data_IF_334723377660
#
_entry.id   IF_334723377660
#
_cell.length_a   1.000
_cell.length_b   1.000
_cell.length_c   1.000
_cell.angle_alpha   90.00
_cell.angle_beta   90.00
_cell.angle_gamma   90.00
#
_symmetry.space_group_name_H-M   'P 1'
#
loop_
_entity.id
_entity.type
_entity.pdbx_description
1 polymer ?
#
# COMPACT_ATOMS: atom_id res chain seq x y z
N UNK A 1 47.38 -33.41 -70.26
CA UNK A 1 46.97 -34.46 -69.93
C UNK A 1 46.82 -35.33 -68.65
N UNK A 2 46.00 -36.42 -68.56
CA UNK A 2 45.58 -36.86 -67.80
C UNK A 2 45.31 -36.41 -66.32
N UNK A 3 43.94 -36.63 -65.68
CA UNK A 3 43.01 -37.72 -65.55
C UNK A 3 43.28 -38.23 -64.23
N UNK A 4 41.94 -38.45 -63.34
CA UNK A 4 41.86 -40.17 -62.72
C UNK A 4 42.09 -39.18 -61.26
N UNK A 5 40.70 -38.88 -60.13
CA UNK A 5 39.66 -39.47 -59.98
C UNK A 5 39.18 -40.07 -58.01
N UNK A 6 38.11 -40.31 -57.84
CA UNK A 6 38.01 -40.93 -56.49
C UNK A 6 38.02 -40.25 -54.99
N UNK A 7 37.32 -40.43 -54.28
CA UNK A 7 35.90 -40.63 -54.01
C UNK A 7 36.01 -40.28 -52.90
N UNK A 8 34.44 -39.73 -52.43
CA UNK A 8 33.91 -39.77 -51.11
C UNK A 8 32.68 -38.32 -50.78
N UNK A 9 31.48 -38.50 -50.51
CA UNK A 9 31.02 -37.26 -49.91
C UNK A 9 30.10 -38.32 -48.81
N UNK A 10 29.00 -37.57 -47.78
CA UNK A 10 28.57 -36.22 -47.47
C UNK A 10 29.11 -35.94 -46.07
N UNK A 11 28.87 -34.83 -45.42
CA UNK A 11 28.10 -34.30 -43.93
C UNK A 11 27.70 -33.04 -44.07
N UNK A 12 26.36 -33.04 -44.00
CA UNK A 12 25.80 -31.46 -43.55
C UNK A 12 26.24 -31.01 -42.59
N UNK A 13 26.50 -29.59 -41.58
CA UNK A 13 25.04 -28.94 -41.30
C UNK A 13 25.86 -27.38 -40.91
N UNK A 14 24.50 -26.81 -41.83
CA UNK A 14 24.39 -25.22 -41.28
C UNK A 14 24.04 -25.08 -39.92
N UNK A 15 24.84 -24.13 -38.90
CA UNK A 15 23.89 -23.16 -38.25
C UNK A 15 23.67 -22.21 -38.70
N UNK A 16 22.97 -21.97 -38.61
CA UNK A 16 21.84 -20.42 -38.55
C UNK A 16 21.75 -19.79 -37.21
N UNK A 17 22.08 -18.78 -36.70
CA UNK A 17 21.19 -18.72 -35.02
C UNK A 17 20.13 -18.75 -34.89
N UNK A 18 20.01 -19.40 -33.44
CA UNK A 18 18.73 -19.84 -32.99
C UNK A 18 17.62 -18.80 -32.80
N UNK A 19 17.26 -18.86 -32.60
CA UNK A 19 16.31 -17.44 -32.14
C UNK A 19 15.83 -17.23 -30.96
N UNK A 20 15.15 -16.20 -30.14
CA UNK A 20 14.55 -15.55 -29.11
C UNK A 20 13.40 -16.13 -28.93
N UNK A 21 12.60 -17.15 -29.73
CA UNK A 21 11.29 -17.85 -29.39
C UNK A 21 11.14 -18.88 -28.52
N UNK A 22 12.71 -19.48 -27.63
CA UNK A 22 12.71 -20.70 -26.75
C UNK A 22 12.28 -19.63 -25.35
N UNK A 23 13.07 -18.92 -25.27
CA UNK A 23 13.24 -17.69 -23.96
C UNK A 23 11.46 -18.06 -23.42
N UNK A 24 10.90 -17.56 -24.38
CA UNK A 24 9.47 -17.07 -24.56
C UNK A 24 8.67 -18.20 -24.08
N UNK A 25 8.44 -19.43 -25.04
CA UNK A 25 7.74 -20.61 -24.46
C UNK A 25 7.83 -21.38 -23.08
N UNK A 26 9.33 -21.05 -22.29
CA UNK A 26 9.61 -21.55 -21.06
C UNK A 26 8.98 -20.91 -19.98
N UNK A 27 8.84 -19.31 -20.07
CA UNK A 27 8.15 -18.64 -19.43
C UNK A 27 7.21 -18.74 -19.13
N UNK A 28 6.41 -18.91 -20.48
CA UNK A 28 4.92 -18.66 -20.81
C UNK A 28 4.15 -20.11 -19.85
N UNK A 29 5.05 -21.51 -20.22
CA UNK A 29 5.10 -22.37 -19.60
C UNK A 29 4.88 -22.92 -18.06
N UNK A 30 6.36 -21.83 -17.46
CA UNK A 30 6.16 -21.75 -15.89
C UNK A 30 4.90 -21.01 -15.04
N UNK A 31 4.25 -19.86 -16.28
CA UNK A 31 3.62 -18.82 -15.44
C UNK A 31 1.75 -19.55 -15.44
N UNK A 32 1.94 -20.47 -16.55
CA UNK A 32 0.53 -20.68 -17.18
C UNK A 32 0.44 -22.11 -15.55
N UNK A 33 1.58 -22.86 -15.39
CA UNK A 33 1.93 -24.02 -14.69
C UNK A 33 1.45 -23.43 -12.91
N UNK A 34 2.22 -22.34 -13.31
CA UNK A 34 1.68 -21.30 -11.36
C UNK A 34 0.31 -20.83 -11.49
N UNK A 35 -0.56 -20.32 -12.50
CA UNK A 35 -1.67 -19.94 -12.57
C UNK A 35 -2.86 -21.59 -12.78
N UNK A 36 -2.19 -22.51 -12.53
CA UNK A 36 -2.81 -23.56 -12.67
C UNK A 36 -3.12 -24.40 -11.34
N UNK A 37 -2.01 -23.90 -10.45
CA UNK A 37 -1.98 -24.54 -9.35
C UNK A 37 -2.58 -23.36 -8.29
N UNK A 38 -2.26 -22.11 -8.86
CA UNK A 38 -3.21 -21.21 -8.33
C UNK A 38 -4.82 -21.50 -7.95
N UNK A 39 -5.30 -21.40 -9.49
CA UNK A 39 -7.02 -21.69 -9.62
C UNK A 39 -6.97 -23.02 -9.03
N UNK A 40 -6.34 -24.55 -8.18
CA UNK A 40 -6.52 -25.48 -8.48
C UNK A 40 -6.41 -25.77 -6.69
N UNK A 41 -5.85 -24.93 -6.29
CA UNK A 41 -5.84 -24.32 -4.70
C UNK A 41 -7.49 -23.11 -4.29
N UNK A 42 -7.62 -22.89 -5.42
CA UNK A 42 -8.94 -21.79 -4.61
C UNK A 42 -10.05 -23.03 -5.17
N UNK A 43 -10.25 -23.84 -5.68
CA UNK A 43 -11.29 -25.20 -5.98
C UNK A 43 -11.32 -26.05 -4.96
N UNK A 44 -10.17 -26.35 -4.18
CA UNK A 44 -10.31 -26.98 -2.92
C UNK A 44 -10.07 -26.79 -2.39
N UNK A 45 -11.26 -26.74 -1.10
CA UNK A 45 -10.82 -26.54 0.08
C UNK A 45 -9.80 -27.28 1.46
N UNK A 46 -8.69 -26.66 1.21
CA UNK A 46 -7.45 -27.76 1.52
C UNK A 46 -7.07 -26.84 2.91
N UNK A 47 -7.11 -26.91 3.84
CA UNK A 47 -6.75 -26.81 5.06
C UNK A 47 -4.85 -26.69 4.94
N UNK A 48 -3.95 -26.40 4.22
CA UNK A 48 -2.52 -26.40 4.18
C UNK A 48 -2.22 -26.12 5.96
N UNK A 49 -2.20 -26.97 6.77
CA UNK A 49 -1.56 -26.76 8.29
C UNK A 49 0.10 -27.38 7.97
N UNK A 50 1.12 -26.39 7.99
CA UNK A 50 1.95 -26.53 8.01
C UNK A 50 2.35 -26.80 9.53
N UNK A 51 3.28 -28.14 9.19
CA UNK A 51 3.84 -28.76 10.38
C UNK A 51 5.45 -28.85 10.42
N UNK A 52 6.22 -27.54 11.13
CA UNK A 52 7.72 -27.90 11.31
C UNK A 52 8.14 -28.89 11.68
N UNK A 53 9.00 -29.80 10.36
CA UNK A 53 9.27 -30.73 10.42
C UNK A 53 10.57 -30.55 10.83
N UNK A 54 11.58 -30.77 12.03
CA UNK A 54 13.02 -30.49 12.53
C UNK A 54 14.05 -31.24 11.69
N UNK A 55 14.47 -31.15 10.68
CA UNK A 55 15.31 -31.25 9.93
C UNK A 55 17.21 -30.94 10.86
N UNK A 56 18.22 -30.79 11.22
CA UNK A 56 19.45 -30.52 11.34
C UNK A 56 19.88 -29.81 10.28
N UNK A 57 20.27 -29.29 10.09
CA UNK A 57 22.06 -28.47 9.38
C UNK A 57 21.37 -28.03 8.33
N UNK A 58 22.16 -27.03 7.91
CA UNK A 58 21.80 -26.08 6.66
C UNK A 58 21.12 -24.70 6.81
N UNK A 59 22.18 -23.31 7.38
CA UNK A 59 21.98 -22.23 7.14
C UNK A 59 20.89 -21.76 6.22
N UNK A 60 20.17 -22.02 5.87
CA UNK A 60 19.56 -20.96 4.91
C UNK A 60 18.22 -20.26 5.18
N UNK A 61 18.82 -18.92 5.22
CA UNK A 61 18.18 -17.81 5.62
C UNK A 61 17.05 -17.38 4.90
N UNK A 62 15.87 -17.62 5.27
CA UNK A 62 14.52 -17.45 4.36
C UNK A 62 14.52 -16.47 4.89
N UNK A 63 14.24 -15.70 3.36
CA UNK A 63 14.48 -13.90 3.14
C UNK A 63 12.95 -13.77 3.70
N UNK A 64 12.65 -12.51 4.45
CA UNK A 64 11.29 -12.00 5.41
C UNK A 64 11.13 -11.30 4.35
N UNK A 65 9.87 -12.08 4.46
CA UNK A 65 8.58 -11.26 3.53
C UNK A 65 8.04 -10.09 3.72
N UNK A 66 8.22 -9.32 4.84
CA UNK A 66 8.19 -7.92 5.02
C UNK A 66 8.57 -7.55 3.58
N UNK A 67 9.76 -7.42 2.59
CA UNK A 67 9.52 -7.19 1.80
C UNK A 67 8.42 -7.09 0.36
N UNK A 68 7.18 -7.54 0.87
CA UNK A 68 6.33 -7.18 0.03
C UNK A 68 5.19 -6.71 0.72
N UNK A 69 5.18 -5.27 0.23
CA UNK A 69 4.25 -4.40 1.48
C UNK A 69 2.81 -4.60 1.42
N UNK A 70 2.47 -5.83 2.06
CA UNK A 70 1.30 -6.54 2.81
C UNK A 70 1.77 -6.75 3.67
N UNK A 71 0.98 -6.14 4.86
CA UNK A 71 0.90 -6.91 6.42
C UNK A 71 -0.08 -8.21 6.53
N UNK A 72 1.30 -9.33 6.67
CA UNK A 72 0.48 -10.29 7.16
C UNK A 72 -0.09 -10.26 8.31
N UNK A 73 -1.42 -10.22 8.71
CA UNK A 73 -2.26 -10.37 10.00
C UNK A 73 -1.60 -11.74 10.06
N UNK A 74 -0.90 -11.54 11.45
CA UNK A 74 -1.02 -13.40 11.85
C UNK A 74 -2.00 -13.59 12.70
N UNK A 75 -2.99 -14.30 13.00
CA UNK A 75 -3.81 -15.02 13.82
C UNK A 75 -3.55 -15.10 15.33
N UNK A 76 -4.10 -15.48 16.17
CA UNK A 76 -3.91 -15.27 17.58
C UNK A 76 -3.55 -16.99 17.80
N UNK A 77 -2.94 -17.67 18.23
CA UNK A 77 -2.90 -18.91 18.35
C UNK A 77 -4.38 -19.99 19.21
N UNK A 78 -4.74 -20.61 18.72
CA UNK A 78 -6.09 -21.36 19.36
C UNK A 78 -5.68 -21.87 20.56
N UNK A 79 -4.03 -22.06 21.21
CA UNK A 79 -3.73 -22.51 22.69
C UNK A 79 -4.22 -21.16 23.44
N UNK A 80 -3.79 -19.92 22.90
CA UNK A 80 -3.46 -18.70 23.70
C UNK A 80 -5.45 -18.82 23.92
N UNK A 81 -6.29 -18.43 23.16
CA UNK A 81 -7.28 -18.66 22.68
C UNK A 81 -8.53 -19.42 23.72
N UNK A 82 -7.75 -21.07 23.68
CA UNK A 82 -8.42 -22.15 24.36
C UNK A 82 -8.20 -21.55 26.02
N UNK A 83 -6.91 -21.37 26.07
CA UNK A 83 -6.73 -20.90 27.70
C UNK A 83 -7.54 -20.12 28.69
N UNK A 84 -8.29 -18.89 27.35
CA UNK A 84 -8.75 -17.73 27.52
C UNK A 84 -10.07 -18.44 27.91
N UNK A 85 -10.95 -19.09 27.23
CA UNK A 85 -11.80 -19.76 27.28
C UNK A 85 -11.53 -20.87 28.13
N UNK A 86 -10.83 -21.62 28.84
CA UNK A 86 -11.03 -21.94 29.98
C UNK A 86 -11.35 -21.66 31.64
N UNK A 87 -11.05 -20.48 31.12
CA UNK A 87 -11.34 -19.49 32.80
C UNK A 87 -10.16 -19.77 33.44
N UNK A 88 -8.89 -20.42 32.81
CA UNK A 88 -7.68 -20.42 33.85
C UNK A 88 -6.39 -19.58 33.34
N UNK A 89 -6.67 -18.28 32.97
CA UNK A 89 -5.48 -17.93 32.69
C UNK A 89 -5.10 -17.42 34.17
N UNK A 90 -3.64 -16.95 34.29
CA UNK A 90 -3.20 -15.61 35.37
C UNK A 90 -3.27 -14.67 35.19
N UNK A 91 -4.85 -14.39 35.56
CA UNK A 91 -4.77 -12.70 35.64
C UNK A 91 -4.13 -11.54 36.61
N UNK A 92 -3.71 -11.16 36.16
CA UNK A 92 -2.94 -9.89 36.93
C UNK A 92 -3.64 -8.27 36.87
N UNK A 93 -3.91 -8.08 38.04
CA UNK A 93 -4.69 -6.84 38.23
C UNK A 93 -3.65 -5.46 37.44
N UNK A 94 -4.65 -4.84 37.00
CA UNK A 94 -4.22 -3.47 36.24
C UNK A 94 -4.86 -2.19 37.08
N UNK A 95 -4.48 -1.61 37.84
CA UNK A 95 -4.84 -0.69 38.39
C UNK A 95 -5.14 0.68 37.48
N UNK A 96 -6.25 1.67 37.60
CA UNK A 96 -6.31 2.09 36.35
C UNK A 96 -5.48 3.23 36.99
N UNK A 97 -4.40 4.08 36.34
CA UNK A 97 -3.50 4.88 36.15
C UNK A 97 -2.29 4.56 36.32
N UNK A 98 -2.19 3.29 36.76
CA UNK A 98 -1.08 2.31 37.09
C UNK A 98 -0.29 2.13 35.65
N UNK A 99 1.35 1.59 35.33
CA UNK A 99 1.82 1.11 34.54
C UNK A 99 2.35 -0.06 34.84
N UNK A 100 2.18 -1.47 34.43
CA UNK A 100 3.13 -2.43 34.48
C UNK A 100 3.46 -2.88 32.80
N UNK A 101 5.37 -3.42 33.54
CA UNK A 101 5.72 -3.41 32.72
C UNK A 101 5.80 -5.01 32.93
N UNK A 102 6.50 -5.44 31.54
CA UNK A 102 6.69 -6.89 31.14
C UNK A 102 7.07 -7.24 30.33
N UNK A 103 7.49 -8.67 30.39
CA UNK A 103 8.15 -9.15 28.66
C UNK A 103 7.48 -10.47 29.12
N UNK A 104 6.65 -10.59 27.57
CA UNK A 104 5.70 -11.91 27.21
C UNK A 104 7.15 -12.90 26.04
N UNK A 105 6.51 -13.86 26.41
CA UNK A 105 7.09 -15.00 25.51
C UNK A 105 6.40 -15.07 24.28
N UNK A 106 7.43 -16.00 23.59
CA UNK A 106 6.77 -15.63 22.12
C UNK A 106 5.46 -16.63 22.36
N UNK A 107 4.17 -16.34 21.14
CA UNK A 107 3.38 -16.97 21.36
C UNK A 107 2.39 -17.25 22.54
N UNK A 108 2.67 -16.51 23.14
CA UNK A 108 2.17 -15.82 24.70
C UNK A 108 1.53 -15.09 24.61
N UNK A 109 0.30 -14.87 25.98
CA UNK A 109 -0.31 -13.62 26.65
C UNK A 109 -0.03 -13.56 28.42
N UNK A 110 0.04 -12.19 28.23
CA UNK A 110 -0.06 -12.43 29.44
C UNK A 110 -1.36 -11.71 29.89
N UNK A 111 -2.31 -12.07 30.96
CA UNK A 111 -3.72 -11.32 30.94
C UNK A 111 -3.89 -10.40 31.86
N UNK A 112 -4.55 -9.43 32.08
CA UNK A 112 -4.98 -8.34 32.50
C UNK A 112 -6.12 -7.73 33.16
N UNK A 113 -6.70 -7.93 34.36
CA UNK A 113 -7.66 -7.51 34.82
C UNK A 113 -8.06 -5.90 34.74
N UNK A 114 -9.04 -4.91 34.92
CA UNK A 114 -9.26 -4.15 34.63
C UNK A 114 -10.25 -3.50 35.65
N UNK A 115 -10.41 -3.25 36.79
CA UNK A 115 -12.06 -2.83 37.55
C UNK A 115 -12.07 -1.46 37.71
N UNK A 116 -13.60 -1.58 36.84
CA UNK A 116 -13.97 0.06 36.39
C UNK A 116 -15.16 0.45 36.99
N UNK A 117 -14.96 1.45 37.67
CA UNK A 117 -16.19 2.28 38.14
C UNK A 117 -17.40 2.43 37.48
N UNK A 118 -18.58 2.85 38.15
CA UNK A 118 -19.58 3.54 37.25
C UNK A 118 -18.71 5.08 36.92
N UNK A 119 -18.22 6.16 37.84
CA UNK A 119 -18.06 7.31 37.48
C UNK A 119 -16.69 7.27 36.08
N UNK A 120 -15.86 5.90 36.21
CA UNK A 120 -14.97 5.72 35.25
C UNK A 120 -15.51 5.11 33.56
N UNK A 121 -16.65 4.63 34.22
CA UNK A 121 -17.17 3.85 32.64
C UNK A 121 -18.30 5.09 32.43
N UNK A 122 -18.42 5.80 33.02
CA UNK A 122 -19.12 7.41 32.74
C UNK A 122 -17.73 7.96 31.82
N UNK A 123 -16.37 7.89 32.42
CA UNK A 123 -15.40 9.18 31.74
C UNK A 123 -15.29 8.53 30.53
N UNK A 124 -14.74 7.33 30.66
CA UNK A 124 -14.61 6.73 29.22
C UNK A 124 -13.17 6.22 29.77
N UNK A 125 -12.38 5.05 29.21
CA UNK A 125 -11.67 3.84 29.37
C UNK A 125 -10.32 3.94 28.14
N UNK A 126 -9.18 4.37 28.44
CA UNK A 126 -8.50 4.26 27.65
C UNK A 126 -7.17 2.91 28.06
N UNK A 127 -7.00 1.63 27.24
CA UNK A 127 -6.01 0.81 27.48
C UNK A 127 -5.11 0.74 26.83
N UNK A 128 -3.36 1.33 26.79
CA UNK A 128 -2.74 1.51 25.97
C UNK A 128 -1.46 0.34 26.08
N UNK A 129 -0.90 -0.14 24.82
CA UNK A 129 0.54 -0.77 25.55
C UNK A 129 1.66 -0.09 24.99
N UNK A 130 2.99 0.19 25.15
CA UNK A 130 4.01 -0.03 24.28
C UNK A 130 5.34 0.31 25.00
N UNK A 131 6.13 -0.34 23.90
CA UNK A 131 7.02 -0.69 24.04
C UNK A 131 8.64 0.10 23.25
N UNK A 132 9.50 0.31 24.21
CA UNK A 132 11.16 1.22 24.03
C UNK A 132 11.97 0.13 22.94
N UNK A 133 11.75 -1.15 22.85
CA UNK A 133 12.02 -2.26 22.46
C UNK A 133 12.07 -2.40 20.83
N UNK A 134 10.71 -1.86 20.57
CA UNK A 134 10.48 -2.07 19.45
C UNK A 134 9.62 -3.38 19.39
N UNK A 135 9.06 -3.90 20.16
CA UNK A 135 8.67 -5.28 20.27
C UNK A 135 7.30 -5.45 19.37
N UNK A 136 7.17 -6.39 18.31
CA UNK A 136 5.67 -7.12 17.94
C UNK A 136 4.82 -7.71 18.72
N UNK A 137 3.62 -6.95 19.37
CA UNK A 137 2.65 -7.19 20.39
C UNK A 137 1.54 -7.06 19.56
N UNK A 138 0.10 -7.55 20.06
CA UNK A 138 -1.41 -7.64 20.24
C UNK A 138 -1.68 -6.98 21.30
N UNK A 139 -2.60 -6.04 21.62
CA UNK A 139 -3.41 -5.70 22.63
C UNK A 139 -4.68 -6.19 22.47
N UNK A 140 -4.71 -7.47 23.25
CA UNK A 140 -6.33 -7.90 22.87
C UNK A 140 -7.29 -7.88 24.43
N UNK A 141 -8.75 -7.86 24.04
CA UNK A 141 -9.66 -7.59 24.96
C UNK A 141 -10.63 -8.42 24.87
N UNK A 142 -10.96 -9.02 25.75
CA UNK A 142 -12.42 -10.30 26.19
C UNK A 142 -13.22 -10.41 26.69
N UNK A 143 -14.47 -10.45 26.46
CA UNK A 143 -15.61 -10.46 27.30
C UNK A 143 -15.55 -11.76 27.56
N UNK A 144 -16.50 -11.65 29.10
CA UNK A 144 -16.70 -13.06 29.75
C UNK A 144 -17.85 -13.88 29.33
N UNK A 145 -17.70 -14.59 28.74
CA UNK A 145 -18.89 -15.91 28.45
C UNK A 145 -19.70 -17.23 29.34
N UNK A 146 -20.87 -17.38 29.23
CA UNK A 146 -21.47 -18.10 30.24
C UNK A 146 -20.86 -19.17 30.63
N UNK A 147 -20.19 -19.70 30.13
CA UNK A 147 -19.42 -20.96 30.34
C UNK A 147 -17.88 -20.82 31.12
N UNK A 148 -18.09 -19.34 31.67
CA UNK A 148 -17.11 -18.97 33.01
C UNK A 148 -15.83 -18.96 32.41
N UNK A 149 -15.64 -18.90 30.63
CA UNK A 149 -14.02 -18.48 30.46
C UNK A 149 -14.33 -16.47 29.43
N UNK A 150 -13.24 -16.46 28.50
CA UNK A 150 -13.49 -15.29 28.32
C UNK A 150 -13.13 -15.46 26.41
N UNK A 151 -14.08 -14.97 25.64
CA UNK A 151 -14.39 -14.89 24.45
C UNK A 151 -13.79 -13.70 24.29
N UNK A 152 -12.91 -13.65 22.57
CA UNK A 152 -12.07 -12.60 22.30
C UNK A 152 -13.11 -11.52 21.61
N UNK A 153 -13.09 -10.52 22.26
CA UNK A 153 -14.07 -9.62 21.69
C UNK A 153 -12.93 -8.19 20.63
N UNK A 154 -11.96 -7.56 21.12
CA UNK A 154 -11.16 -6.80 20.08
C UNK A 154 -9.73 -7.12 20.37
N UNK A 155 -9.11 -7.24 18.97
CA UNK A 155 -7.80 -7.13 18.74
C UNK A 155 -7.07 -5.89 18.43
N UNK A 156 -5.80 -5.57 18.47
CA UNK A 156 -4.94 -4.05 18.25
C UNK A 156 -3.69 -5.06 17.91
N UNK A 157 -3.16 -4.64 16.67
CA UNK A 157 -1.89 -4.67 16.33
C UNK A 157 -0.99 -3.56 16.72
N UNK A 158 -0.18 -3.63 16.99
CA UNK A 158 1.09 -2.59 17.60
C UNK A 158 1.59 -1.80 16.34
N UNK A 159 1.59 -0.88 16.13
CA UNK A 159 2.15 0.14 14.89
C UNK A 159 3.59 0.79 15.56
N UNK A 160 4.82 1.08 14.58
CA UNK A 160 5.31 1.73 14.83
C UNK A 160 5.38 3.53 14.93
N UNK A 161 5.55 3.70 16.20
CA UNK A 161 5.49 5.33 16.35
C UNK A 161 6.76 5.92 16.81
N UNK A 162 6.82 6.24 15.93
CA UNK A 162 8.65 7.04 16.37
C UNK A 162 9.59 6.01 16.48
N UNK A 163 10.14 6.19 17.86
CA UNK A 163 11.03 4.89 18.67
C UNK A 163 10.46 3.87 19.34
N UNK A 164 9.38 3.97 19.21
CA UNK A 164 8.69 3.18 20.29
C UNK A 164 7.42 2.24 19.13
N UNK A 165 7.15 0.85 19.99
CA UNK A 165 5.63 0.26 19.05
C UNK A 165 4.44 0.68 19.97
N UNK A 166 2.74 0.83 19.77
CA UNK A 166 1.97 0.90 20.59
C UNK A 166 1.25 0.43 19.84
N UNK A 167 -0.25 0.02 21.05
CA UNK A 167 -1.14 -0.29 20.40
C UNK A 167 -1.91 0.01 21.23
N UNK A 168 -3.66 0.30 20.78
CA UNK A 168 -4.40 1.30 22.22
C UNK A 168 -5.51 0.78 21.67
N UNK A 169 -6.62 0.61 23.14
CA UNK A 169 -8.13 0.48 22.26
C UNK A 169 -8.66 1.74 23.29
N UNK A 170 -9.37 2.41 22.74
CA UNK A 170 -10.40 3.75 23.10
C UNK A 170 -11.81 3.30 23.58
N UNK A 171 -11.85 3.38 24.56
CA UNK A 171 -13.43 3.30 24.94
C UNK A 171 -14.03 4.83 25.82
N UNK A 172 -14.37 5.69 24.51
CA UNK A 172 -14.32 7.56 25.10
C UNK A 172 -15.87 7.64 25.17
N UNK A 173 -16.89 6.69 25.12
CA UNK A 173 -18.39 6.56 24.59
C UNK A 173 -18.44 7.78 23.63
N UNK A 174 -17.86 7.75 23.09
CA UNK A 174 -18.08 8.35 21.27
C UNK A 174 -17.24 7.27 20.48
N UNK A 175 -17.59 7.59 18.96
CA UNK A 175 -17.18 6.65 17.58
C UNK A 175 -15.93 6.91 17.80
N UNK A 176 -15.12 6.30 17.70
CA UNK A 176 -13.58 5.92 17.42
C UNK A 176 -13.10 5.34 16.10
N UNK A 177 -12.31 5.60 15.55
CA UNK A 177 -12.02 5.12 13.93
C UNK A 177 -10.79 4.87 14.06
N UNK A 178 -10.64 3.20 13.69
CA UNK A 178 -9.54 2.41 13.23
C UNK A 178 -9.36 2.36 11.46
N UNK A 179 -8.02 3.25 10.95
CA UNK A 179 -7.68 2.93 9.86
C UNK A 179 -7.37 1.39 9.42
N UNK A 180 -8.07 1.27 8.10
CA UNK A 180 -7.64 -0.31 7.68
C UNK A 180 -6.66 0.39 6.70
N UNK A 181 -4.68 0.16 6.93
CA UNK A 181 -4.32 0.27 5.81
C UNK A 181 -4.04 -0.48 4.44
N UNK A 182 -4.44 -1.91 4.54
CA UNK A 182 -4.60 -2.53 4.16
C UNK A 182 -5.28 -2.25 2.91
N UNK A 183 -6.46 -1.37 2.80
CA UNK A 183 -7.29 -0.84 2.01
C UNK A 183 -6.41 0.27 1.35
N UNK A 184 -5.73 1.24 1.88
CA UNK A 184 -5.01 1.89 1.14
C UNK A 184 -3.84 1.47 -0.01
N UNK A 185 -3.43 0.49 0.84
CA UNK A 185 -1.85 -0.19 -0.35
C UNK A 185 -2.57 -0.57 -1.19
N UNK A 186 -3.69 -1.08 -1.71
CA UNK A 186 -3.94 -1.85 -3.05
C UNK A 186 -4.36 -0.55 -3.95
N UNK A 187 -5.18 0.41 -3.68
CA UNK A 187 -5.09 1.37 -3.77
C UNK A 187 -4.12 2.53 -4.50
N UNK A 188 -3.48 2.19 -3.81
CA UNK A 188 -2.00 3.63 -4.38
C UNK A 188 -1.66 2.49 -5.34
N UNK A 189 -0.89 1.34 -5.71
CA UNK A 189 -0.75 0.17 -6.34
C UNK A 189 -1.06 0.45 -8.04
N UNK A 190 -2.33 1.13 -8.32
CA UNK A 190 -2.96 0.59 -9.13
C UNK A 190 -3.17 2.65 -9.91
N UNK A 191 -3.08 3.59 -9.03
CA UNK A 191 -3.56 4.85 -9.16
C UNK A 191 -2.61 5.91 -8.24
N UNK A 192 -1.69 6.15 -8.53
CA UNK A 192 -1.35 7.12 -7.58
C UNK A 192 -1.70 8.60 -7.25
N UNK A 193 -2.84 9.04 -7.66
CA UNK A 193 -4.19 10.02 -7.68
C UNK A 193 -5.09 9.28 -7.02
N UNK A 194 -5.70 8.27 -7.38
CA UNK A 194 -6.62 7.77 -6.59
C UNK A 194 -5.74 7.14 -4.97
N UNK A 195 -4.74 7.10 -4.91
CA UNK A 195 -3.76 7.05 -2.96
C UNK A 195 -4.77 8.21 -2.13
N UNK A 196 -4.74 9.40 -2.82
CA UNK A 196 -5.09 10.66 -2.18
C UNK A 196 -6.52 10.50 -1.77
N UNK A 197 -7.55 10.52 -2.80
CA UNK A 197 -8.85 10.12 -2.67
C UNK A 197 -9.16 9.36 -1.48
N UNK A 198 -8.39 8.49 -2.18
CA UNK A 198 -8.80 6.94 -1.10
C UNK A 198 -8.46 6.60 0.23
N UNK A 199 -7.45 7.72 0.68
CA UNK A 199 -7.07 7.81 1.83
C UNK A 199 -7.86 7.62 2.86
N UNK A 200 -8.97 8.08 3.36
CA UNK A 200 -9.95 8.09 4.62
C UNK A 200 -11.06 6.56 4.09
N UNK A 201 -10.64 6.26 3.09
CA UNK A 201 -12.03 5.19 3.20
C UNK A 201 -11.64 3.79 3.91
N UNK A 202 -10.70 3.75 4.72
CA UNK A 202 -9.85 2.83 5.58
C UNK A 202 -10.67 2.90 6.73
N UNK A 203 -11.35 4.16 7.09
CA UNK A 203 -11.85 5.03 8.48
C UNK A 203 -12.84 3.56 8.67
N UNK A 204 -12.84 2.74 9.64
CA UNK A 204 -13.71 1.65 10.39
C UNK A 204 -14.16 2.11 11.25
N UNK A 205 -15.61 2.23 11.75
CA UNK A 205 -15.65 2.31 13.36
C UNK A 205 -15.19 1.51 14.11
N UNK A 206 -14.68 1.60 15.72
CA UNK A 206 -14.33 0.81 16.49
C UNK A 206 -15.50 -0.36 17.04
N UNK A 207 -15.12 -1.59 17.27
CA UNK A 207 -16.88 -2.60 17.40
C UNK A 207 -17.18 -2.31 18.60
N UNK A 208 -16.38 -1.76 19.73
CA UNK A 208 -16.42 -1.39 20.78
C UNK A 208 -16.25 0.33 21.29
N UNK A 209 -17.19 0.93 21.84
CA UNK A 209 -16.85 2.52 22.25
C UNK A 209 -17.05 3.02 23.19
N UNK A 210 -17.57 1.98 24.06
CA UNK A 210 -17.43 1.97 26.03
C UNK A 210 -17.53 0.95 27.10
N UNK A 211 -17.15 1.02 27.67
CA UNK A 211 -17.02 -0.39 28.86
C UNK A 211 -18.26 -0.02 29.84
N UNK A 212 -18.62 -0.75 30.24
CA UNK A 212 -19.40 -0.93 31.96
C UNK A 212 -18.42 -0.53 32.91
N UNK A 213 -19.34 -0.40 34.14
CA UNK A 213 -18.90 -0.42 35.58
C UNK A 213 -18.66 -2.20 35.75
N UNK A 214 -17.29 -2.81 36.26
CA UNK A 214 -17.12 -4.25 36.35
C UNK A 214 -15.84 -4.38 36.05
N UNK A 215 -15.41 -5.61 36.11
CA UNK A 215 -14.32 -6.22 35.24
C UNK A 215 -14.00 -6.60 33.99
N UNK A 216 -13.19 -6.20 33.54
CA UNK A 216 -12.57 -6.32 32.29
C UNK A 216 -11.09 -6.99 31.85
N UNK A 217 -11.60 -7.82 30.87
CA UNK A 217 -9.92 -8.70 30.64
C UNK A 217 -9.36 -8.20 29.43
N UNK A 218 -8.05 -7.68 29.26
CA UNK A 218 -6.84 -7.18 28.15
C UNK A 218 -6.23 -8.60 28.40
N UNK A 219 -4.84 -8.63 27.07
CA UNK A 219 -3.96 -9.49 27.19
C UNK A 219 -3.33 -8.42 26.12
N UNK A 220 -1.84 -9.05 27.14
CA UNK A 220 -0.69 -8.60 25.91
C UNK A 220 -0.01 -9.55 25.04
N UNK A 221 -0.08 -9.68 23.91
CA UNK A 221 0.28 -11.44 23.21
C UNK A 221 1.49 -10.95 22.49
N UNK A 222 2.27 -11.48 22.31
CA UNK A 222 3.71 -11.41 22.01
C UNK A 222 3.41 -12.59 20.58
N UNK A 223 3.76 -11.94 19.64
CA UNK A 223 3.08 -11.70 18.36
C UNK A 223 4.55 -11.58 17.11
N UNK A 224 5.93 -12.14 17.88
CA UNK A 224 7.14 -11.97 17.50
C UNK A 224 7.17 -13.33 17.34
N UNK A 225 7.46 -14.17 16.16
CA UNK A 225 8.16 -15.72 16.48
C UNK A 225 9.70 -16.10 16.73
N UNK A 226 10.08 -15.24 16.50
CA UNK A 226 12.19 -15.00 16.91
C UNK A 226 12.59 -14.63 18.55
N UNK A 227 11.73 -13.55 19.03
CA UNK A 227 11.99 -12.74 20.00
C UNK A 227 10.68 -12.93 21.10
N UNK A 228 10.99 -13.23 22.69
CA UNK A 228 10.11 -12.40 23.52
C UNK A 228 9.42 -10.82 23.39
N UNK A 229 8.62 -10.43 23.52
CA UNK A 229 8.00 -8.87 23.43
C UNK A 229 7.81 -8.31 24.99
N UNK A 230 8.70 -7.61 24.82
CA UNK A 230 9.05 -6.38 26.37
C UNK A 230 7.75 -5.69 25.97
N UNK A 231 6.85 -5.22 26.82
CA UNK A 231 6.09 -3.90 26.74
C UNK A 231 5.86 -3.61 28.05
N UNK A 232 4.96 -2.22 28.28
CA UNK A 232 4.02 -1.73 29.48
C UNK A 232 2.96 -1.44 29.34
N UNK A 233 2.12 -1.79 29.97
CA UNK A 233 0.91 -1.53 29.83
C UNK A 233 0.02 -0.58 30.76
N UNK A 234 -0.37 0.05 30.26
CA UNK A 234 -1.28 1.15 31.49
C UNK A 234 -3.11 1.15 30.77
N UNK A 235 -3.96 1.54 32.08
CA UNK A 235 -5.66 1.30 31.80
C UNK A 235 -5.61 2.84 32.57
N UNK A 236 -6.33 4.03 31.41
CA UNK A 236 -6.57 5.11 32.05
C UNK A 236 -7.95 5.83 31.94
N UNK A 237 -7.90 6.36 32.89
CA UNK A 237 -9.17 6.91 33.30
C UNK A 237 -9.79 8.38 32.13
N UNK A 238 -10.20 8.48 31.20
CA UNK A 238 -10.61 9.71 30.66
C UNK A 238 -11.05 11.11 30.60
N UNK A 239 -11.45 11.19 32.11
CA UNK A 239 -11.90 12.55 33.15
C UNK A 239 -10.06 12.78 33.21
N UNK A 240 -9.16 12.38 33.84
CA UNK A 240 -7.78 13.06 33.96
C UNK A 240 -7.15 13.29 32.49
N UNK A 241 -8.15 13.35 31.34
CA UNK A 241 -7.29 13.66 29.83
C UNK A 241 -8.67 14.48 28.95
N UNK A 242 -9.44 14.78 29.65
CA UNK A 242 -10.80 15.61 29.38
C UNK A 242 -10.55 16.60 28.10
N UNK A 243 -9.56 17.23 27.92
CA UNK A 243 -9.32 18.32 26.78
C UNK A 243 -8.45 17.59 25.39
N UNK A 244 -8.06 16.14 26.36
CA UNK A 244 -7.16 15.80 25.30
C UNK A 244 -8.91 15.04 24.27
N UNK A 245 -9.54 14.38 24.96
CA UNK A 245 -10.84 13.26 24.82
C UNK A 245 -11.61 14.12 24.01
N UNK A 246 -11.67 15.77 23.92
CA UNK A 246 -12.44 16.63 23.22
C UNK A 246 -12.10 16.56 22.08
N UNK A 247 -10.79 17.31 22.23
CA UNK A 247 -10.32 17.42 20.97
C UNK A 247 -10.13 15.97 19.75
N UNK A 248 -10.26 14.33 20.57
CA UNK A 248 -9.97 13.53 20.00
C UNK A 248 -11.51 13.43 18.87
N UNK A 249 -11.97 13.80 20.05
CA UNK A 249 -13.85 13.71 19.19
C UNK A 249 -13.88 14.74 18.35
N UNK A 250 -13.53 16.10 18.55
CA UNK A 250 -13.56 17.03 17.34
C UNK A 250 -12.58 16.31 15.91
N UNK A 251 -11.30 15.86 15.91
CA UNK A 251 -10.53 15.51 15.24
C UNK A 251 -11.74 14.18 14.02
N UNK A 252 -12.52 13.33 14.79
CA UNK A 252 -12.86 11.94 13.80
C UNK A 252 -13.80 12.90 13.92
N UNK A 253 -14.83 13.99 13.86
CA UNK A 253 -16.04 14.28 13.23
C UNK A 253 -15.48 15.30 11.99
N UNK A 254 -14.27 15.40 12.70
CA UNK A 254 -13.21 16.50 11.29
C UNK A 254 -12.79 14.95 10.30
N UNK A 255 -12.42 14.12 10.35
CA UNK A 255 -11.83 12.96 9.30
C UNK A 255 -13.28 12.69 8.96
N UNK A 256 -14.17 11.99 9.42
CA UNK A 256 -15.29 11.91 8.84
C UNK A 256 -16.30 12.91 7.56
N UNK A 257 -15.98 14.15 7.59
CA UNK A 257 -16.69 15.24 7.02
C UNK A 257 -15.41 15.42 6.11
N UNK A 258 -14.34 15.33 6.33
CA UNK A 258 -13.26 15.13 5.24
C UNK A 258 -13.08 14.07 4.02
N UNK A 259 -13.52 12.72 4.81
CA UNK A 259 -13.91 11.43 3.66
C UNK A 259 -15.23 11.84 2.74
N UNK A 260 -15.88 12.60 3.16
CA UNK A 260 -17.30 12.66 2.28
C UNK A 260 -16.82 13.79 1.42
N UNK A 261 -15.85 14.90 1.68
CA UNK A 261 -15.49 15.89 1.13
C UNK A 261 -14.32 15.29 -0.29
N UNK A 262 -13.80 14.53 0.09
CA UNK A 262 -12.75 14.01 -0.57
C UNK A 262 -13.56 13.13 -2.11
N UNK A 263 -14.45 12.37 -1.85
CA UNK A 263 -15.35 11.50 -2.64
C UNK A 263 -15.98 12.56 -3.35
N UNK A 264 -16.21 14.34 -3.22
CA UNK A 264 -17.33 14.73 -3.73
C UNK A 264 -15.81 15.04 -4.61
N UNK A 265 -14.65 15.82 -4.09
CA UNK A 265 -13.84 16.41 -4.84
C UNK A 265 -13.04 15.38 -6.01
N UNK A 266 -12.79 14.10 -5.77
CA UNK A 266 -12.37 13.24 -6.47
C UNK A 266 -13.38 13.37 -7.80
N UNK A 267 -14.58 13.51 -7.82
CA UNK A 267 -15.44 13.38 -9.14
C UNK A 267 -15.18 14.84 -9.90
N UNK A 268 -14.96 15.82 -9.31
CA UNK A 268 -14.63 17.25 -9.90
C UNK A 268 -13.23 17.06 -10.36
N UNK A 269 -12.18 16.61 -9.59
CA UNK A 269 -11.01 16.46 -10.47
C UNK A 269 -11.03 15.79 -11.51
N UNK A 270 -11.28 14.60 -11.48
CA UNK A 270 -11.55 13.71 -12.73
C UNK A 270 -12.34 14.21 -13.94
N UNK A 271 -13.40 15.35 -13.35
CA UNK A 271 -13.96 15.57 -14.90
C UNK A 271 -13.20 16.70 -14.82
N UNK A 272 -12.00 17.42 -14.22
CA UNK A 272 -11.37 18.70 -14.86
C UNK A 272 -9.85 17.96 -15.29
N UNK A 273 -9.08 16.85 -15.05
CA UNK A 273 -8.45 16.12 -16.33
C UNK A 273 -9.30 15.37 -17.29
N UNK A 274 -10.45 15.12 -17.64
CA UNK A 274 -10.60 15.05 -18.77
C UNK A 274 -10.87 15.98 -19.32
N UNK A 275 -11.31 17.44 -19.01
CA UNK A 275 -11.41 18.47 -20.16
C UNK A 275 -9.89 19.01 -20.56
N UNK A 276 -9.31 18.71 -19.79
CA UNK A 276 -7.71 19.47 -19.91
C UNK A 276 -7.18 18.43 -20.63
N UNK A 277 -7.25 17.25 -20.78
CA UNK A 277 -6.60 16.08 -22.19
C UNK A 277 -7.06 16.12 -23.24
N UNK A 278 -8.87 16.65 -23.34
CA UNK A 278 -9.79 17.17 -24.38
C UNK A 278 -9.05 18.38 -25.38
N UNK A 279 -9.20 18.98 -24.41
CA UNK A 279 -8.25 20.77 -25.10
C UNK A 279 -6.86 20.60 -25.11
N UNK A 280 -5.75 19.97 -24.72
CA UNK A 280 -4.85 19.21 -24.98
C UNK A 280 -4.21 18.66 -26.40
N UNK A 281 -5.23 17.78 -26.23
CA UNK A 281 -5.48 17.22 -27.67
C UNK A 281 -5.80 17.71 -28.98
N UNK A 282 -6.89 18.77 -28.44
CA UNK A 282 -7.20 19.62 -30.05
C UNK A 282 -6.60 20.91 -30.10
N UNK A 283 -5.79 21.18 -29.08
CA UNK A 283 -4.58 22.35 -29.65
C UNK A 283 -3.05 21.87 -30.13
N UNK A 284 -3.07 20.58 -29.96
CA UNK A 284 -2.03 19.77 -30.66
C UNK A 284 -2.30 19.14 -32.05
N UNK A 285 -3.84 19.01 -32.65
CA UNK A 285 -4.52 18.88 -33.45
C UNK A 285 -3.97 20.01 -34.50
N UNK A 286 -4.88 21.44 -33.93
CA UNK A 286 -5.32 22.04 -34.60
C UNK A 286 -3.43 22.86 -34.85
N UNK A 287 -2.32 23.28 -33.97
CA UNK A 287 -1.21 23.17 -34.01
C UNK A 287 -0.93 22.48 -35.63
N UNK A 288 -1.25 21.39 -35.27
CA UNK A 288 -0.27 20.13 -36.62
C UNK A 288 -1.13 20.89 -38.01
N UNK A 289 -2.31 21.24 -37.68
CA UNK A 289 -3.35 21.68 -39.43
C UNK A 289 -2.51 22.52 -39.73
N UNK A 290 -2.66 23.77 -38.92
CA UNK A 290 -2.14 24.85 -38.90
C UNK A 290 -0.30 25.45 -40.00
N UNK A 291 0.63 24.07 -38.84
CA UNK A 291 1.66 23.58 -39.46
C UNK A 291 1.59 23.30 -41.07
N UNK A 292 1.01 22.27 -41.34
CA UNK A 292 0.60 21.68 -42.41
C UNK A 292 -0.17 22.64 -43.57
N UNK A 293 -1.40 23.36 -43.07
CA UNK A 293 -1.21 24.34 -44.43
C UNK A 293 -0.38 25.33 -44.62
N UNK A 294 0.51 26.18 -43.43
CA UNK A 294 1.39 26.67 -43.84
C UNK A 294 2.98 26.48 -44.50
N UNK A 295 2.78 24.87 -44.46
CA UNK A 295 4.02 24.45 -45.80
C UNK A 295 2.97 24.35 -47.09
N UNK A 296 2.30 23.57 -46.94
CA UNK A 296 0.95 23.54 -48.39
C UNK A 296 1.02 24.74 -49.59
N UNK A 297 0.89 26.26 -48.51
CA UNK A 297 1.12 27.55 -48.83
C UNK A 297 2.50 27.61 -49.25
N UNK A 298 3.89 27.59 -48.77
CA UNK A 298 4.92 28.08 -49.09
C UNK A 298 5.17 27.51 -50.11
N UNK A 299 4.94 26.12 -50.54
CA UNK A 299 5.16 25.12 -51.66
C UNK A 299 4.94 25.78 -52.79
N UNK A 300 3.61 26.30 -52.67
CA UNK A 300 2.61 26.59 -54.13
C UNK A 300 3.12 28.61 -53.69
N UNK A 301 3.48 29.29 -53.55
CA UNK A 301 4.72 30.33 -53.44
C UNK A 301 5.86 29.84 -54.05
N UNK A 302 6.42 28.67 -53.51
CA UNK A 302 8.00 28.25 -54.33
C UNK A 302 7.40 27.62 -55.48
N UNK A 303 6.26 26.93 -56.36
CA UNK A 303 5.97 27.01 -57.70
C UNK A 303 6.22 28.10 -58.29
N UNK A 304 5.70 29.32 -58.08
CA UNK A 304 5.38 30.78 -59.02
C UNK A 304 6.79 30.97 -58.89
N UNK A 305 7.88 30.67 -58.75
CA UNK A 305 8.88 31.01 -58.54
C UNK A 305 10.42 30.23 -59.30
N UNK A 306 9.56 29.30 -59.65
CA UNK A 306 10.67 28.55 -60.43
C UNK A 306 10.16 28.23 -61.70
N UNK A 307 9.20 29.41 -62.34
CA UNK A 307 9.46 29.78 -64.06
C UNK A 307 9.58 31.07 -64.35
N UNK A 308 10.91 31.65 -64.46
CA UNK A 308 11.45 32.46 -65.30
C UNK A 308 12.91 32.09 -65.51
N UNK A 309 12.96 30.94 -65.73
CA UNK A 309 14.41 30.39 -66.96
C UNK A 309 13.94 29.44 -67.97
N UNK A 310 13.74 30.58 -68.82
CA UNK A 310 13.42 30.15 -70.32
C UNK A 310 14.49 31.53 -71.10
N UNK A 311 15.56 31.52 -71.40
CA UNK A 311 16.23 32.07 -72.67
C UNK A 311 15.90 33.59 -72.52
N UNK A 312 16.83 34.06 -71.82
CA UNK A 312 17.58 35.70 -72.71
C UNK A 312 18.33 36.31 -71.87
N UNK A 313 19.63 36.06 -72.64
CA UNK A 313 20.95 37.05 -72.77
C UNK A 313 22.00 36.96 -71.50
N UNK A 314 22.86 36.53 -71.54
CA UNK A 314 24.39 37.24 -71.46
C UNK A 314 24.09 38.32 -70.65
N UNK A 315 24.66 38.60 -69.48
CA UNK A 315 25.08 39.89 -68.73
C UNK A 315 25.27 39.79 -67.31
N UNK A 316 26.76 39.33 -67.24
CA UNK A 316 27.75 39.61 -65.75
C UNK A 316 27.27 40.66 -65.01
N UNK A 317 26.56 40.12 -63.59
CA UNK A 317 26.99 41.18 -62.40
C UNK A 317 26.51 40.76 -61.47
N UNK A 318 27.47 40.87 -60.35
CA UNK A 318 27.50 40.51 -58.77
C UNK A 318 26.32 41.71 -58.27
N UNK A 319 25.79 40.84 -57.20
CA UNK A 319 24.86 41.86 -56.21
C UNK A 319 24.75 41.09 -55.17
N UNK A 320 25.55 40.90 -53.69
CA UNK A 320 24.89 40.79 -52.53
C UNK A 320 23.78 41.27 -51.95
N UNK A 321 23.08 40.96 -51.13
CA UNK A 321 22.95 41.29 -50.08
C UNK A 321 21.34 40.68 -49.03
N UNK A 322 21.79 40.55 -47.78
CA UNK A 322 21.26 39.43 -46.78
C UNK A 322 19.96 39.90 -46.53
N UNK A 323 19.22 39.19 -46.41
CA UNK A 323 17.77 39.19 -45.80
C UNK A 323 17.33 38.37 -44.51
N UNK A 324 17.76 38.39 -42.85
CA UNK A 324 17.35 38.30 -41.64
C UNK A 324 15.69 37.98 -41.68
N UNK A 325 15.53 36.39 -41.52
CA UNK A 325 14.00 35.99 -41.24
C UNK A 325 14.44 35.47 -39.76
N UNK A 326 14.16 37.22 -38.85
CA UNK A 326 13.84 36.67 -37.27
C UNK A 326 13.09 35.12 -36.69
N UNK A 327 13.14 34.02 -36.47
CA UNK A 327 12.56 33.22 -36.17
C UNK A 327 11.59 33.59 -34.84
N UNK A 328 10.48 33.96 -34.43
CA UNK A 328 10.22 34.73 -33.26
C UNK A 328 9.46 33.13 -32.42
N UNK A 329 10.74 32.72 -31.40
CA UNK A 329 10.59 31.30 -30.88
C UNK A 329 9.75 31.77 -29.64
N UNK A 330 8.85 31.89 -29.84
CA UNK A 330 7.83 31.95 -28.58
C UNK A 330 8.36 30.62 -27.23
N UNK A 331 8.92 30.48 -26.37
CA UNK A 331 9.24 29.53 -25.40
C UNK A 331 8.09 29.90 -24.56
N UNK A 332 6.87 29.72 -24.47
CA UNK A 332 5.85 28.90 -23.77
C UNK A 332 6.92 27.84 -22.62
N UNK A 333 7.91 28.33 -21.64
CA UNK A 333 8.46 27.42 -20.59
C UNK A 333 7.70 26.81 -19.54
N UNK A 334 6.75 25.89 -19.84
CA UNK A 334 6.00 25.00 -18.70
C UNK A 334 7.26 24.70 -18.42
N UNK A 335 7.48 25.06 -17.03
CA UNK A 335 8.75 25.03 -15.37
C UNK A 335 7.03 24.78 -14.61
N UNK A 336 6.74 23.76 -14.12
CA UNK A 336 5.83 24.07 -13.25
C UNK A 336 4.90 23.46 -13.34
N UNK A 337 4.73 22.06 -13.00
CA UNK A 337 3.63 21.12 -12.63
C UNK A 337 4.20 19.49 -13.46
N UNK A 338 5.26 19.40 -12.17
CA UNK A 338 6.05 17.68 -12.17
C UNK A 338 6.95 18.37 -10.99
N UNK A 339 6.16 18.27 -9.58
CA UNK A 339 7.03 18.50 -8.28
C UNK A 339 5.92 18.68 -7.34
N UNK A 340 4.82 17.59 -6.98
CA UNK A 340 4.49 17.56 -5.55
C UNK A 340 3.63 16.43 -5.38
#
# INVERSE_FOLDING_TARGET
>A
MRCFLSLGIPLIWRLRPLTESLLLSTIQTRILTILKLLSFSRRLHIRIVFYPTQRRGGNTILPDLSKLGVPIKTTIPATVLEEALSGTPTVRPLPIGNSVSGKVEKQCAHFFSVSINEEQAEAGIVVRVTSAAQSKFKLLYFEHEANGGYGLALQEECERTGKVTTAGMYFLRFQVYRMDSTMNALAMAKDPEAAFFKRLEGLQPCEVSELKAGTHIFAVYGDNFFKPASYTIEALCAKSYEDTTHKLKDIEAQLLKKRNELRQFEIEYRKAVARFQEVTSRYSQEKQSVDELLKQRDSIHSSFTVARSLSLLSGSAHFGNSSSSKSWRFSLSLKGLDKK
#
